data_IF_630740828299
#
_entry.id   IF_630740828299
#
_cell.length_a   1.000
_cell.length_b   1.000
_cell.length_c   1.000
_cell.angle_alpha   90.00
_cell.angle_beta   90.00
_cell.angle_gamma   90.00
#
_symmetry.space_group_name_H-M   'P 1'
#
loop_
_entity.id
_entity.type
_entity.pdbx_description
1 polymer ?
#
# COMPACT_ATOMS: atom_id res chain seq x y z
N UNK A 1 -13.79 -22.05 0.59
CA UNK A 1 -15.28 -21.84 1.06
C UNK A 1 -15.13 -20.21 0.63
N UNK A 2 -16.06 -20.36 -0.35
CA UNK A 2 -16.99 -18.58 -0.06
C UNK A 2 -17.79 -18.61 0.92
N UNK A 3 -17.35 -17.87 1.82
CA UNK A 3 -17.52 -17.20 3.08
C UNK A 3 -18.92 -16.08 2.12
N UNK A 4 -20.36 -15.71 3.33
CA UNK A 4 -20.76 -14.57 2.74
C UNK A 4 -20.02 -13.20 2.91
N UNK A 5 -18.71 -13.12 3.78
CA UNK A 5 -18.31 -11.82 3.82
C UNK A 5 -17.00 -11.77 2.79
N UNK A 6 -16.91 -13.10 1.86
CA UNK A 6 -15.82 -13.16 0.95
C UNK A 6 -16.55 -12.42 -0.27
N UNK A 7 -17.88 -13.16 -0.39
CA UNK A 7 -18.73 -12.82 -1.11
C UNK A 7 -18.90 -10.89 -1.17
N UNK A 8 -19.40 -10.80 -0.23
CA UNK A 8 -19.89 -9.12 0.10
C UNK A 8 -17.90 -8.13 -0.10
N UNK A 9 -17.13 -8.74 0.17
CA UNK A 9 -15.94 -8.23 -0.03
C UNK A 9 -15.67 -7.88 -2.10
N UNK A 10 -15.90 -9.15 -2.43
CA UNK A 10 -15.86 -9.09 -4.27
C UNK A 10 -17.24 -8.16 -4.66
N UNK A 11 -18.01 -8.14 -4.00
CA UNK A 11 -19.17 -7.00 -4.54
C UNK A 11 -18.86 -5.71 -4.42
N UNK A 12 -18.19 -5.36 -3.25
CA UNK A 12 -17.97 -4.01 -2.77
C UNK A 12 -16.33 -3.90 -3.97
N UNK A 13 -15.60 -4.65 -3.72
CA UNK A 13 -14.04 -4.56 -4.91
C UNK A 13 -14.96 -4.58 -6.36
N UNK A 14 -15.99 -4.69 -6.75
CA UNK A 14 -15.58 -4.49 -8.22
C UNK A 14 -17.32 -3.24 -8.38
N UNK A 15 -17.93 -2.78 -7.15
CA UNK A 15 -18.27 -1.72 -7.57
C UNK A 15 -17.27 -0.63 -7.47
N UNK A 16 -16.09 -0.37 -6.32
CA UNK A 16 -15.11 0.93 -6.00
C UNK A 16 -14.43 0.27 -7.40
N UNK A 17 -13.76 -0.26 -8.16
CA UNK A 17 -13.56 -0.49 -9.43
C UNK A 17 -14.12 -0.02 -10.47
N UNK A 18 -15.23 -0.16 -10.60
CA UNK A 18 -16.05 0.62 -11.49
C UNK A 18 -16.32 2.07 -11.23
N UNK A 19 -16.21 2.36 -10.22
CA UNK A 19 -16.63 3.93 -9.30
C UNK A 19 -14.86 4.88 -9.43
N UNK A 20 -14.02 4.31 -9.24
CA UNK A 20 -13.17 4.61 -8.79
C UNK A 20 -11.59 4.45 -9.76
N UNK A 21 -11.86 3.70 -10.48
CA UNK A 21 -10.26 3.20 -11.25
C UNK A 21 -9.84 4.20 -12.64
N UNK A 22 -10.62 5.37 -12.72
CA UNK A 22 -10.26 6.31 -13.47
C UNK A 22 -9.66 7.13 -12.87
N UNK A 23 -10.50 7.46 -11.43
CA UNK A 23 -9.48 8.50 -10.86
C UNK A 23 -8.59 7.84 -10.18
N UNK A 24 -8.14 6.32 -9.78
CA UNK A 24 -6.92 5.94 -9.03
C UNK A 24 -5.95 6.08 -10.65
N UNK A 25 -6.21 5.81 -11.77
CA UNK A 25 -4.61 5.58 -12.65
C UNK A 25 -4.29 7.39 -12.94
N UNK A 26 -5.58 7.77 -12.71
CA UNK A 26 -5.39 9.54 -13.24
C UNK A 26 -4.08 10.04 -11.55
N UNK A 27 -4.80 9.32 -10.44
CA UNK A 27 -3.62 9.66 -9.28
C UNK A 27 -2.34 9.07 -9.76
N UNK A 28 -2.07 8.30 -10.19
CA UNK A 28 -0.53 7.61 -10.66
C UNK A 28 0.04 8.03 -11.48
N UNK A 29 -0.83 8.71 -12.27
CA UNK A 29 -0.01 9.91 -13.37
C UNK A 29 0.28 11.37 -12.99
N UNK A 30 -0.69 11.55 -11.84
CA UNK A 30 -0.41 12.93 -11.43
C UNK A 30 1.18 12.49 -10.09
N UNK A 31 1.05 11.00 -9.47
CA UNK A 31 1.61 10.73 -8.78
C UNK A 31 3.67 11.04 -9.50
N UNK A 32 3.59 10.35 -10.73
CA UNK A 32 4.49 10.23 -11.76
C UNK A 32 4.87 11.33 -12.08
N UNK A 33 3.95 12.80 -12.05
CA UNK A 33 4.56 13.84 -12.66
C UNK A 33 5.70 14.80 -11.73
N UNK A 34 4.75 14.18 -9.94
CA UNK A 34 5.24 15.20 -8.98
C UNK A 34 6.23 14.82 -7.89
N UNK A 35 6.55 13.57 -8.79
CA UNK A 35 7.87 12.64 -8.03
C UNK A 35 8.86 11.88 -8.84
N UNK A 36 9.49 13.46 -9.62
CA UNK A 36 10.51 12.98 -11.10
C UNK A 36 11.16 11.80 -10.71
N UNK A 37 12.10 11.53 -9.24
CA UNK A 37 12.93 10.59 -8.90
C UNK A 37 12.60 9.27 -8.67
N UNK A 38 10.91 8.92 -9.23
CA UNK A 38 10.73 8.04 -8.60
C UNK A 38 9.99 7.19 -9.94
N UNK A 39 9.87 5.84 -9.91
CA UNK A 39 8.84 5.06 -10.57
C UNK A 39 7.93 4.61 -10.12
N UNK A 40 6.66 5.38 -10.73
CA UNK A 40 5.27 4.98 -9.98
C UNK A 40 4.39 3.64 -11.02
N UNK A 41 4.03 2.86 -9.77
CA UNK A 41 2.96 1.96 -10.24
C UNK A 41 1.91 1.36 -9.89
N UNK A 42 0.74 0.66 -10.41
CA UNK A 42 0.17 0.31 -9.45
C UNK A 42 0.17 -1.43 -8.91
N UNK A 43 0.35 -1.72 -7.80
CA UNK A 43 0.47 -3.10 -7.17
C UNK A 43 -0.53 -3.34 -6.31
N UNK A 44 -1.74 -2.81 -6.81
CA UNK A 44 -3.28 -3.40 -6.08
C UNK A 44 -3.51 -4.86 -6.25
N UNK A 45 -3.27 -5.66 -5.04
CA UNK A 45 -3.21 -6.94 -5.53
C UNK A 45 -4.48 -7.86 -6.06
N UNK A 46 -4.85 -8.23 -6.46
CA UNK A 46 -6.24 -8.54 -7.49
C UNK A 46 -7.32 -8.41 -6.26
N UNK A 47 -8.85 -8.73 -6.48
CA UNK A 47 -10.04 -9.24 -6.39
C UNK A 47 -9.97 -9.25 -4.40
N UNK A 48 -9.12 -9.76 -3.97
CA UNK A 48 -8.96 -10.58 -2.45
C UNK A 48 -8.38 -9.44 -1.49
N UNK A 49 -8.06 -8.60 -2.06
CA UNK A 49 -7.18 -7.03 -1.32
C UNK A 49 -8.65 -5.73 -0.58
N UNK A 50 -8.05 -5.56 0.77
CA UNK A 50 -9.06 -4.47 0.42
C UNK A 50 -8.54 -3.33 0.52
N UNK A 51 -7.99 -3.10 -0.46
CA UNK A 51 -7.27 -1.60 -0.97
C UNK A 51 -7.08 -1.94 -2.50
N UNK A 52 -7.06 -0.26 -2.73
CA UNK A 52 -5.85 -0.26 -3.81
C UNK A 52 -4.31 0.14 -3.25
N UNK A 53 -3.32 -0.39 -4.23
CA UNK A 53 -2.14 0.22 -3.55
C UNK A 53 -1.45 0.53 -4.75
N UNK A 54 -0.79 2.12 -4.70
CA UNK A 54 0.55 2.31 -5.30
C UNK A 54 1.52 2.16 -4.65
N UNK A 55 2.85 2.30 -5.50
CA UNK A 55 4.28 1.80 -5.48
C UNK A 55 4.93 2.95 -6.18
N UNK A 56 6.44 3.45 -5.55
CA UNK A 56 7.24 4.50 -5.90
C UNK A 56 8.27 3.87 -5.68
N UNK A 57 9.11 3.59 -6.46
CA UNK A 57 10.43 2.43 -6.43
C UNK A 57 11.38 3.67 -6.68
N UNK A 58 12.04 4.22 -5.76
CA UNK A 58 13.31 5.40 -5.37
C UNK A 58 14.37 5.06 -6.83
N UNK A 59 14.29 6.21 -8.21
CA UNK A 59 15.38 5.33 -9.19
C UNK A 59 16.48 5.97 -8.40
N UNK A 60 17.21 5.09 -8.17
CA UNK A 60 18.92 5.38 -7.79
C UNK A 60 20.06 5.46 -9.00
N UNK A 61 20.38 6.72 -9.37
CA UNK A 61 20.81 7.45 -10.25
C UNK A 61 22.42 6.72 -10.26
N UNK A 62 22.50 5.34 -8.79
CA UNK A 62 24.17 4.99 -8.48
C UNK A 62 24.06 3.41 -8.82
N UNK A 63 24.03 2.82 -9.66
CA UNK A 63 24.23 1.26 -9.76
C UNK A 63 23.18 0.19 -9.23
N UNK A 64 23.31 -0.93 -10.02
CA UNK A 64 22.08 -2.04 -9.17
C UNK A 64 22.88 -2.37 -8.07
N UNK A 65 21.90 -2.79 -7.04
CA UNK A 65 20.36 -2.49 -7.15
C UNK A 65 19.79 -1.15 -7.04
N UNK A 66 18.99 -1.05 -7.97
CA UNK A 66 18.82 0.03 -8.40
C UNK A 66 17.82 0.99 -7.52
N UNK A 67 17.06 -0.03 -6.71
CA UNK A 67 16.35 0.91 -5.59
C UNK A 67 16.66 0.02 -4.54
N UNK A 68 16.98 1.36 -3.09
CA UNK A 68 16.86 1.14 -1.47
C UNK A 68 15.51 0.96 -1.05
N UNK A 69 15.19 0.84 -1.36
CA UNK A 69 13.22 1.36 -1.08
C UNK A 69 12.29 0.95 -2.03
N UNK A 70 11.29 0.50 -1.16
CA UNK A 70 9.56 1.01 -2.28
C UNK A 70 9.15 1.74 -1.23
N UNK A 71 8.58 3.13 -1.41
CA UNK A 71 7.18 3.32 -1.12
C UNK A 71 5.80 3.02 -1.31
N UNK A 72 4.65 3.05 -0.34
CA UNK A 72 3.21 1.89 -0.76
C UNK A 72 2.53 2.80 -0.44
N UNK A 73 1.64 2.99 -0.79
CA UNK A 73 0.35 4.02 -0.58
C UNK A 73 -0.89 3.41 -1.02
N UNK A 74 -1.49 2.91 0.06
CA UNK A 74 -2.37 2.27 0.00
C UNK A 74 -4.06 2.98 0.46
N UNK A 75 -5.22 2.57 -0.62
CA UNK A 75 -6.34 3.20 -0.24
C UNK A 75 -7.58 2.25 0.35
N UNK A 76 -7.67 2.21 1.42
CA UNK A 76 -9.05 0.96 1.90
C UNK A 76 -10.36 1.04 1.23
N UNK A 77 -10.75 -0.25 0.40
CA UNK A 77 -12.49 0.05 -0.31
C UNK A 77 -13.56 0.44 0.91
N UNK A 78 -13.03 -0.30 1.80
CA UNK A 78 -13.82 -0.61 3.06
C UNK A 78 -13.86 0.41 3.95
N UNK A 79 -13.19 1.66 3.89
CA UNK A 79 -13.42 2.93 4.84
C UNK A 79 -12.52 3.85 4.06
N UNK A 80 -12.91 5.20 5.06
CA UNK A 80 -12.35 6.52 3.94
C UNK A 80 -11.04 6.40 4.47
N UNK A 81 -9.85 5.73 4.64
CA UNK A 81 -8.68 6.20 5.30
C UNK A 81 -7.66 5.32 4.23
N UNK A 82 -6.71 5.97 4.95
CA UNK A 82 -4.77 5.55 3.95
C UNK A 82 -4.33 5.44 4.65
N UNK A 83 -3.20 4.29 4.38
CA UNK A 83 -1.73 4.02 5.03
C UNK A 83 -0.67 4.09 4.01
N UNK A 84 0.27 4.88 4.56
CA UNK A 84 2.31 4.69 3.78
C UNK A 84 2.41 3.94 4.46
N UNK A 85 3.47 3.52 3.81
CA UNK A 85 4.44 2.73 4.44
C UNK A 85 6.12 2.61 3.33
N UNK A 86 6.94 1.71 4.14
CA UNK A 86 8.09 1.35 3.49
C UNK A 86 8.61 -0.16 3.07
N UNK A 87 9.38 -0.59 2.33
CA UNK A 87 9.80 -1.96 2.65
C UNK A 87 11.06 -1.60 1.59
N UNK A 88 12.39 -1.85 2.41
CA UNK A 88 13.61 -2.13 2.03
C UNK A 88 14.02 -3.59 1.39
N UNK A 89 14.66 -3.28 0.68
CA UNK A 89 15.54 -4.80 0.48
C UNK A 89 17.02 -5.65 0.49
N UNK A 90 17.37 -6.15 1.17
CA UNK A 90 18.71 -6.66 1.06
C UNK A 90 18.95 -7.23 -0.06
N UNK A 91 20.10 -6.92 -0.97
CA UNK A 91 20.18 -7.37 -2.48
C UNK A 91 21.01 -8.33 -2.24
N UNK A 92 21.26 -9.28 -2.59
CA UNK A 92 22.22 -10.63 -2.96
C UNK A 92 22.13 -10.45 -4.71
N UNK A 93 23.58 -9.93 -5.11
CA UNK A 93 23.32 -9.73 -6.20
C UNK A 93 22.00 -8.66 -7.40
N UNK A 94 21.63 -9.18 -8.15
CA UNK A 94 20.18 -8.53 -8.49
C UNK A 94 18.84 -8.98 -7.91
N UNK A 95 18.70 -10.07 -7.06
CA UNK A 95 17.59 -10.80 -6.29
C UNK A 95 17.50 -9.98 -5.15
N UNK A 96 16.29 -9.54 -5.10
CA UNK A 96 15.54 -9.14 -3.50
C UNK A 96 15.57 -10.11 -2.41
N UNK A 97 15.88 -9.43 -1.12
CA UNK A 97 16.12 -10.56 -0.33
C UNK A 97 15.52 -9.69 0.97
N UNK A 98 15.26 -10.44 2.38
CA UNK A 98 14.88 -10.10 3.55
C UNK A 98 14.00 -8.29 3.43
N UNK A 99 12.77 -8.80 3.11
CA UNK A 99 12.10 -7.29 3.30
C UNK A 99 11.92 -6.79 4.54
N UNK A 100 12.36 -5.65 4.85
CA UNK A 100 12.27 -4.82 6.31
C UNK A 100 11.07 -4.14 6.07
N UNK A 101 9.84 -3.96 6.36
CA UNK A 101 8.79 -3.23 6.26
C UNK A 101 9.26 -1.78 7.77
N UNK A 102 9.03 -0.85 6.94
CA UNK A 102 9.30 0.38 7.91
C UNK A 102 7.92 1.21 8.01
N UNK A 103 6.99 1.48 8.49
CA UNK A 103 5.92 1.86 9.30
C UNK A 103 6.35 3.61 9.67
N UNK A 104 5.02 4.56 9.43
CA UNK A 104 5.68 5.82 10.43
C UNK A 104 6.09 5.49 12.08
N UNK A 105 7.15 6.32 12.48
CA UNK A 105 7.84 7.36 11.55
C UNK A 105 8.54 6.80 10.25
N UNK A 106 8.42 7.16 9.21
CA UNK A 106 9.29 6.52 8.04
C UNK A 106 10.86 7.23 8.37
N UNK A 107 11.82 6.78 7.97
CA UNK A 107 12.96 7.04 7.93
C UNK A 107 13.23 8.86 7.25
N UNK A 108 14.10 9.66 7.68
CA UNK A 108 14.32 11.19 6.79
C UNK A 108 14.57 10.80 5.57
N UNK A 109 15.22 10.22 5.15
CA UNK A 109 15.11 10.16 3.29
C UNK A 109 14.04 9.34 2.80
N UNK A 110 12.80 9.45 2.80
CA UNK A 110 11.72 8.72 2.70
C UNK A 110 10.28 9.90 3.22
N UNK A 111 10.63 10.64 4.31
CA UNK A 111 9.89 11.40 4.61
C UNK A 111 9.03 12.09 3.43
N UNK A 112 9.53 13.45 2.96
CA UNK A 112 9.40 13.82 1.95
C UNK A 112 8.57 13.64 1.11
N UNK A 113 8.82 12.49 0.20
CA UNK A 113 7.84 11.61 -0.76
C UNK A 113 6.38 11.18 -0.06
N UNK A 114 7.07 10.25 0.91
CA UNK A 114 5.69 9.80 1.78
C UNK A 114 4.35 11.05 2.01
N UNK A 115 5.54 12.50 2.75
CA UNK A 115 4.04 12.94 2.50
C UNK A 115 3.52 13.74 1.44
N UNK A 116 4.27 13.71 -0.09
CA UNK A 116 3.86 14.31 -1.11
C UNK A 116 2.65 13.47 -1.24
N UNK A 117 2.83 11.60 -1.25
CA UNK A 117 2.21 10.61 -1.74
C UNK A 117 0.87 11.13 -0.58
N UNK A 118 1.34 11.25 0.31
CA UNK A 118 -0.13 11.62 1.53
C UNK A 118 -0.83 12.65 1.23
N UNK A 119 -0.38 13.73 0.83
CA UNK A 119 -1.64 14.90 0.58
C UNK A 119 -2.15 14.50 -0.92
N UNK A 120 -1.29 13.92 -1.49
CA UNK A 120 -2.26 13.65 -2.96
C UNK A 120 -3.24 12.55 -2.79
N UNK A 121 -3.29 11.39 -1.83
CA UNK A 121 -4.13 10.63 -1.59
C UNK A 121 -5.40 10.99 -0.65
N UNK A 122 -5.16 12.19 0.46
CA UNK A 122 -6.41 12.90 0.95
C UNK A 122 -6.86 14.02 -0.54
N UNK A 123 -6.11 14.63 -0.70
CA UNK A 123 -6.84 15.66 -2.12
C UNK A 123 -7.51 14.54 -2.48
N UNK A 124 -6.98 13.74 -3.23
CA UNK A 124 -7.28 12.67 -4.47
C UNK A 124 -8.92 11.94 -4.29
N UNK A 125 -8.85 11.59 -2.60
CA UNK A 125 -9.81 10.33 -2.38
C UNK A 125 -10.56 10.87 -1.03
N UNK A 126 -10.58 12.03 -0.71
CA UNK A 126 -11.00 12.42 0.32
C UNK A 126 -10.89 11.46 1.70
N UNK A 127 -9.71 10.80 1.65
CA UNK A 127 -9.59 9.75 2.94
C UNK A 127 -8.63 10.18 4.15
N UNK A 128 -8.60 9.80 4.95
CA UNK A 128 -7.50 10.14 6.31
C UNK A 128 -6.67 9.11 6.28
N UNK A 129 -5.43 9.46 7.22
CA UNK A 129 -4.57 8.74 7.21
C UNK A 129 -5.07 7.49 8.88
N UNK A 130 -5.25 6.51 8.34
CA UNK A 130 -5.30 5.40 9.41
C UNK A 130 -4.15 5.58 10.60
N UNK A 131 -3.92 5.78 12.08
CA UNK A 131 -2.93 6.34 12.75
C UNK A 131 -2.35 4.56 12.94
N UNK A 132 -1.18 4.86 13.37
CA UNK A 132 -0.09 3.42 13.65
C UNK A 132 -0.60 2.64 14.65
N UNK A 133 -0.77 3.18 15.85
CA UNK A 133 -1.60 2.67 16.69
C UNK A 133 -2.61 2.37 16.95
N UNK A 134 -3.56 2.41 15.77
CA UNK A 134 -4.88 2.36 15.37
C UNK A 134 -4.78 0.75 14.41
N UNK A 135 -3.89 1.24 13.73
CA UNK A 135 -3.13 -0.39 12.39
C UNK A 135 -2.86 -1.21 13.03
N UNK A 136 -2.43 -1.18 14.03
CA UNK A 136 -1.69 -2.11 15.33
C UNK A 136 -2.55 -2.93 16.07
N UNK A 137 -3.59 -2.48 16.03
CA UNK A 137 -4.85 -3.08 17.12
C UNK A 137 -4.79 -4.49 16.21
N UNK A 138 -4.86 -5.51 17.41
CA UNK A 138 -4.98 -7.00 17.09
C UNK A 138 -6.68 -6.98 16.52
N UNK A 139 -6.84 -8.06 15.98
CA UNK A 139 -8.65 -8.42 15.78
C UNK A 139 -8.69 -10.21 15.57
N UNK A 140 -9.78 -10.35 15.78
CA UNK A 140 -9.92 -11.40 15.85
C UNK A 140 -11.01 -12.28 14.62
N UNK A 141 -10.21 -11.80 13.36
CA UNK A 141 -10.27 -11.72 11.84
C UNK A 141 -9.67 -12.74 10.95
N UNK A 142 -9.55 -14.09 10.23
CA UNK A 142 -9.06 -14.47 8.93
C UNK A 142 -8.82 -13.37 8.26
N UNK A 143 -7.71 -13.06 7.91
CA UNK A 143 -7.30 -12.28 6.55
C UNK A 143 -6.57 -12.78 5.65
N UNK A 144 -7.18 -13.38 4.45
CA UNK A 144 -6.04 -14.08 3.64
C UNK A 144 -5.39 -15.49 4.60
N UNK A 145 -4.12 -15.41 4.20
CA UNK A 145 -3.53 -16.06 5.01
C UNK A 145 -2.85 -15.96 6.67
N UNK A 146 -3.31 -14.98 6.88
CA UNK A 146 -3.18 -14.52 8.63
C UNK A 146 -4.17 -14.60 9.02
N UNK A 147 -3.91 -15.36 10.53
CA UNK A 147 -5.08 -15.63 11.43
C UNK A 147 -4.84 -14.84 12.93
N UNK A 148 -6.00 -15.03 13.45
CA UNK A 148 -5.26 -14.24 15.17
C UNK A 148 -4.56 -15.48 16.03
N UNK A 149 -3.64 -14.64 16.90
CA UNK A 149 -3.57 -13.00 17.55
C UNK A 149 -2.91 -12.38 16.36
N UNK A 150 -2.37 -12.68 15.07
CA UNK A 150 -1.05 -12.45 14.12
C UNK A 150 -1.79 -11.00 13.48
N UNK A 151 -3.11 -11.01 13.40
CA UNK A 151 -4.18 -10.32 12.41
C UNK A 151 -4.54 -8.79 13.32
N UNK A 152 -4.33 -7.93 12.68
CA UNK A 152 -4.52 -6.59 12.83
C UNK A 152 -5.02 -5.69 12.00
N UNK A 153 -5.66 -4.49 12.79
CA UNK A 153 -6.66 -3.30 11.51
C UNK A 153 -5.86 -3.12 10.67
N UNK A 154 -4.92 -2.90 10.24
CA UNK A 154 -3.30 -2.72 9.02
C UNK A 154 -3.97 -4.00 8.26
N UNK A 155 -4.06 -5.11 8.52
CA UNK A 155 -4.41 -6.28 7.73
C UNK A 155 -5.74 -6.20 7.02
N UNK A 156 -6.70 -5.77 8.28
CA UNK A 156 -7.54 -5.71 7.80
C UNK A 156 -8.27 -4.77 6.52
N UNK A 157 -7.92 -4.00 6.76
CA UNK A 157 -7.95 -2.94 5.34
C UNK A 157 -7.06 -2.63 4.65
N UNK A 158 -5.88 -3.81 4.25
CA UNK A 158 -4.90 -2.91 3.35
C UNK A 158 -4.53 -4.36 2.90
N UNK A 159 -5.08 -5.34 4.11
CA UNK A 159 -4.27 -6.99 3.03
C UNK A 159 -3.48 -7.34 4.00
N UNK A 160 -2.96 -8.58 4.04
CA UNK A 160 -2.21 -9.93 5.10
C UNK A 160 -0.46 -9.81 4.70
N UNK A 161 0.01 -9.56 3.16
CA UNK A 161 1.23 -9.21 2.59
C UNK A 161 1.81 -7.74 2.72
N UNK A 162 1.87 -6.76 3.57
CA UNK A 162 2.37 -5.72 2.79
C UNK A 162 4.01 -5.62 2.61
N UNK A 163 4.90 -7.03 2.79
CA UNK A 163 5.90 -6.85 2.46
C UNK A 163 6.01 -7.65 0.72
N UNK A 164 4.96 -8.45 0.16
CA UNK A 164 4.75 -8.67 -0.53
C UNK A 164 4.72 -7.24 -1.74
N UNK A 165 5.94 -7.13 -2.71
CA UNK A 165 5.67 -5.92 -4.06
C UNK A 165 6.37 -6.32 -4.76
N UNK A 166 5.54 -6.11 -6.43
CA UNK A 166 6.26 -6.53 -7.83
C UNK A 166 7.42 -6.34 -7.91
#
# INVERSE_FOLDING_TARGET
MNSPEYDRLGDLWEQRRRDDLDRWFAFLDDLERVLPDFTIGDATPGSTSGAFRCVAYANSARKPPPFRFVLVGCVSILAPIYAIYAVQYDFVGTERHNPKLSFEPLPPEMRASADLIARKLEATFDVRRLPREVADTPVPLIVQNKEPPETTLFHAFFGSQPENIP
#
